data_IF_245238461039
#
_entry.id   IF_245238461039
#
_cell.length_a   1.000
_cell.length_b   1.000
_cell.length_c   1.000
_cell.angle_alpha   90.00
_cell.angle_beta   90.00
_cell.angle_gamma   90.00
#
_symmetry.space_group_name_H-M   'P 1'
#
loop_
_entity.id
_entity.type
_entity.pdbx_description
1 polymer ?
#
# COMPACT_ATOMS: atom_id res chain seq x y z
N UNK A 1 -19.28 -5.68 -60.10
CA UNK A 1 -20.20 -5.02 -58.91
C UNK A 1 -19.33 -3.95 -58.89
N UNK A 2 -20.08 -3.05 -58.14
CA UNK A 2 -19.43 -1.16 -58.25
C UNK A 2 -18.13 -1.03 -56.83
N UNK A 3 -17.73 -0.13 -58.40
CA UNK A 3 -16.64 1.00 -57.39
C UNK A 3 -17.03 1.52 -56.00
N UNK A 4 -16.71 1.63 -54.71
CA UNK A 4 -16.74 3.36 -53.71
C UNK A 4 -15.40 3.36 -53.97
N UNK A 5 -15.34 4.56 -53.68
CA UNK A 5 -13.91 5.60 -53.61
C UNK A 5 -14.20 6.52 -52.72
N UNK A 6 -12.89 6.61 -51.79
CA UNK A 6 -12.33 7.13 -50.82
C UNK A 6 -13.03 8.12 -49.95
N UNK A 7 -12.09 8.35 -48.54
CA UNK A 7 -12.38 8.97 -47.63
C UNK A 7 -11.11 9.16 -46.51
N UNK A 8 -9.80 9.80 -46.83
CA UNK A 8 -8.94 10.16 -46.42
C UNK A 8 -9.71 11.62 -45.72
N UNK A 9 -9.57 11.26 -44.71
CA UNK A 9 -10.20 12.51 -43.71
C UNK A 9 -8.80 13.30 -42.94
N UNK A 10 -8.17 13.59 -43.48
CA UNK A 10 -6.83 14.80 -43.16
C UNK A 10 -7.50 15.63 -42.85
N UNK A 11 -7.45 15.98 -40.99
CA UNK A 11 -8.53 17.19 -40.59
C UNK A 11 -6.93 17.38 -40.28
N UNK A 12 -6.30 18.88 -40.93
CA UNK A 12 -5.67 19.80 -40.60
C UNK A 12 -6.20 20.63 -40.24
N UNK A 13 -6.85 20.59 -39.13
CA UNK A 13 -7.14 21.73 -38.18
C UNK A 13 -5.59 22.70 -37.10
N UNK A 14 -5.18 23.78 -37.76
CA UNK A 14 -4.33 24.44 -37.49
C UNK A 14 -4.81 25.00 -36.16
N UNK A 15 -4.45 25.51 -35.09
CA UNK A 15 -4.53 25.60 -34.09
C UNK A 15 -5.27 24.36 -32.62
N UNK A 16 -3.71 24.61 -31.54
CA UNK A 16 -4.05 23.34 -30.69
C UNK A 16 -3.16 22.47 -31.12
N UNK A 17 -1.89 23.07 -30.41
CA UNK A 17 -0.59 21.98 -30.26
C UNK A 17 -0.78 21.23 -29.18
N UNK A 18 -1.29 19.72 -30.15
CA UNK A 18 -1.70 18.02 -29.47
C UNK A 18 -0.39 18.36 -28.18
N UNK A 19 -1.17 18.33 -27.27
CA UNK A 19 -0.95 17.83 -25.99
C UNK A 19 -0.97 16.34 -25.88
N UNK A 20 0.33 16.08 -26.93
CA UNK A 20 0.31 14.95 -26.43
C UNK A 20 0.51 14.39 -24.90
N UNK A 21 -0.42 13.37 -24.94
CA UNK A 21 -0.51 12.17 -23.68
C UNK A 21 0.53 12.02 -22.99
N UNK A 22 1.60 12.94 -21.83
CA UNK A 22 2.68 12.35 -21.73
C UNK A 22 1.81 10.99 -20.39
N UNK A 23 2.13 9.84 -21.08
CA UNK A 23 1.00 8.64 -20.74
C UNK A 23 1.87 8.59 -19.42
N UNK A 24 1.11 8.88 -17.55
CA UNK A 24 1.93 8.30 -17.07
C UNK A 24 1.88 7.01 -16.87
N UNK A 25 3.49 6.72 -16.73
CA UNK A 25 3.46 5.52 -16.29
C UNK A 25 3.45 4.90 -15.13
N UNK A 26 2.34 3.46 -15.11
CA UNK A 26 2.66 3.21 -13.97
C UNK A 26 3.38 2.04 -13.07
N UNK A 27 4.53 2.13 -14.00
CA UNK A 27 5.66 0.87 -13.66
C UNK A 27 6.38 1.08 -11.96
N UNK A 28 6.18 2.23 -11.27
CA UNK A 28 6.57 2.25 -10.14
C UNK A 28 5.23 3.05 -9.18
N UNK A 29 4.33 2.67 -9.51
CA UNK A 29 3.04 3.17 -8.94
C UNK A 29 2.48 1.45 -7.80
N UNK A 30 1.98 1.92 -7.07
CA UNK A 30 1.57 0.80 -5.90
C UNK A 30 -0.10 1.08 -6.30
N UNK A 31 -1.06 0.39 -6.24
CA UNK A 31 -2.64 1.01 -5.92
C UNK A 31 -2.73 0.46 -4.84
N UNK A 32 -3.61 1.66 -3.85
CA UNK A 32 -3.99 0.97 -2.65
C UNK A 32 -4.87 -0.25 -2.56
N UNK A 33 -5.59 -0.73 -3.28
CA UNK A 33 -6.13 -2.34 -3.65
C UNK A 33 -5.01 -3.63 -3.55
N UNK A 34 -3.44 -3.25 -3.69
CA UNK A 34 -2.76 -3.76 -4.11
C UNK A 34 -2.26 -4.63 -2.59
N UNK A 35 -2.62 -3.24 -2.00
CA UNK A 35 -2.12 -3.42 -0.19
C UNK A 35 -2.91 -3.75 0.54
N UNK A 36 -4.48 -3.12 0.50
CA UNK A 36 -5.35 -3.56 1.71
C UNK A 36 -5.84 -4.80 1.62
N UNK A 37 -6.05 -5.63 2.86
CA UNK A 37 -6.22 -7.02 2.64
C UNK A 37 -4.73 -7.40 2.62
N UNK A 38 -4.33 -6.95 2.89
CA UNK A 38 -2.80 -8.18 2.75
C UNK A 38 -2.14 -8.10 4.38
N UNK A 39 -1.31 -9.30 4.30
CA UNK A 39 -0.52 -9.44 5.43
C UNK A 39 0.26 -8.34 6.86
N UNK A 40 0.15 -8.04 7.59
CA UNK A 40 1.19 -7.85 8.44
C UNK A 40 2.17 -8.64 9.38
N UNK A 41 3.41 -8.04 9.08
CA UNK A 41 3.85 -9.26 9.72
C UNK A 41 5.04 -8.36 10.61
N UNK A 42 5.93 -8.60 11.39
CA UNK A 42 6.92 -8.19 12.33
C UNK A 42 8.07 -9.56 12.28
N UNK A 43 9.18 -9.02 12.85
CA UNK A 43 10.59 -9.71 13.14
C UNK A 43 10.23 -9.83 14.87
N UNK A 44 9.15 -9.55 15.29
CA UNK A 44 9.69 -9.68 16.64
C UNK A 44 10.44 -9.29 17.52
N UNK A 45 11.09 -8.23 16.98
CA UNK A 45 12.71 -7.63 17.92
C UNK A 45 12.28 -6.14 17.39
N UNK A 46 12.34 -5.48 18.98
CA UNK A 46 12.48 -3.96 18.58
C UNK A 46 13.35 -3.76 18.13
N UNK A 47 13.76 -3.11 16.87
CA UNK A 47 14.76 -2.35 15.85
C UNK A 47 15.06 -1.36 16.37
N UNK A 48 16.70 -0.81 16.51
CA UNK A 48 16.38 0.37 16.50
C UNK A 48 16.50 1.37 14.45
N UNK A 49 16.64 2.58 14.56
CA UNK A 49 15.89 3.05 13.36
C UNK A 49 17.50 2.87 12.79
N UNK A 50 19.06 2.39 12.57
CA UNK A 50 19.99 1.98 12.00
C UNK A 50 19.49 0.94 11.59
N UNK A 51 19.42 0.30 12.11
CA UNK A 51 18.93 -1.69 11.81
C UNK A 51 17.39 -1.46 10.61
N UNK A 52 16.44 -0.33 11.23
CA UNK A 52 15.60 -0.32 10.52
C UNK A 52 15.65 -0.18 8.95
N UNK A 53 16.36 1.12 9.81
CA UNK A 53 16.52 2.16 7.71
C UNK A 53 17.60 1.11 6.58
N UNK A 54 18.21 0.29 7.36
CA UNK A 54 18.95 -0.92 6.67
C UNK A 54 18.60 -1.96 6.19
N UNK A 55 17.35 -1.96 6.61
CA UNK A 55 16.49 -3.27 6.25
C UNK A 55 16.11 -3.83 4.70
N UNK A 56 16.82 -4.90 4.31
CA UNK A 56 16.28 -4.84 2.93
C UNK A 56 15.19 -5.78 2.77
N UNK A 57 13.84 -5.08 2.20
CA UNK A 57 12.84 -6.06 2.29
C UNK A 57 12.25 -6.41 0.77
N UNK A 58 13.46 -7.33 -0.06
CA UNK A 58 12.94 -8.16 -0.60
C UNK A 58 12.27 -8.89 -1.39
N UNK A 59 12.37 -9.81 -0.23
CA UNK A 59 11.85 -10.74 -0.77
C UNK A 59 10.46 -11.18 1.06
N UNK A 60 10.10 -12.00 1.24
CA UNK A 60 9.36 -12.16 2.74
C UNK A 60 9.95 -13.52 3.40
N UNK A 61 10.71 -13.26 4.50
CA UNK A 61 11.63 -14.04 5.16
C UNK A 61 11.13 -14.91 6.16
N UNK A 62 10.98 -16.18 6.03
CA UNK A 62 10.62 -17.33 6.76
C UNK A 62 10.56 -16.97 8.00
N UNK A 63 11.57 -15.98 8.86
CA UNK A 63 11.97 -15.93 10.43
C UNK A 63 10.67 -15.07 10.52
N UNK A 64 9.45 -14.11 9.55
CA UNK A 64 8.70 -13.11 10.35
C UNK A 64 7.56 -13.57 11.09
N UNK A 65 6.70 -13.28 11.71
CA UNK A 65 6.04 -13.43 12.71
C UNK A 65 4.24 -12.81 11.79
N UNK A 66 3.86 -13.36 11.25
CA UNK A 66 2.06 -13.02 10.87
C UNK A 66 1.69 -12.30 11.87
N UNK A 67 0.91 -11.42 12.21
CA UNK A 67 0.49 -10.36 13.45
C UNK A 67 -1.49 -9.85 13.12
N UNK A 68 -1.27 -10.25 11.37
CA UNK A 68 -3.00 -9.56 11.05
C UNK A 68 -2.69 -9.04 10.32
N UNK A 69 -3.69 -7.97 9.28
CA UNK A 69 -4.31 -7.81 8.05
C UNK A 69 -4.08 -6.20 8.27
N UNK A 70 -4.47 -5.35 7.04
CA UNK A 70 -3.67 -4.12 6.82
C UNK A 70 -5.19 -3.88 6.06
N UNK A 71 -6.04 -2.98 7.22
CA UNK A 71 -7.38 -2.36 7.34
C UNK A 71 -7.42 -1.22 6.15
N UNK A 72 -6.99 -0.14 6.46
CA UNK A 72 -6.81 1.24 5.32
C UNK A 72 -5.69 1.64 5.85
N UNK A 73 -5.46 2.78 4.49
CA UNK A 73 -4.73 3.73 4.26
C UNK A 73 -4.70 4.96 4.80
N UNK A 74 -4.34 5.66 5.27
CA UNK A 74 -4.36 7.20 6.33
C UNK A 74 -3.69 8.07 5.19
N UNK A 75 -4.14 9.04 4.98
CA UNK A 75 -3.83 10.27 4.16
C UNK A 75 -4.42 11.48 5.19
N UNK A 76 -3.04 12.54 4.92
CA UNK A 76 -3.17 13.77 5.49
C UNK A 76 -4.06 14.69 4.30
N UNK A 77 -4.59 15.98 4.71
CA UNK A 77 -5.09 16.68 3.78
C UNK A 77 -4.47 17.24 2.30
N UNK A 78 -3.02 16.95 2.36
CA UNK A 78 -2.28 17.42 1.31
C UNK A 78 -2.53 15.81 0.42
N UNK A 79 -3.04 14.40 0.93
CA UNK A 79 -2.79 13.31 0.01
C UNK A 79 -1.58 12.90 0.38
N UNK A 80 -0.62 12.93 1.42
CA UNK A 80 0.27 12.56 1.47
C UNK A 80 -0.25 11.14 2.64
N UNK A 81 0.73 10.17 2.17
CA UNK A 81 0.18 8.97 3.23
C UNK A 81 1.09 9.09 4.70
N UNK A 82 0.48 8.93 5.65
CA UNK A 82 0.69 9.15 6.82
C UNK A 82 1.03 7.91 7.75
N UNK A 83 0.13 6.79 7.06
CA UNK A 83 0.26 5.94 7.89
C UNK A 83 -0.93 4.63 6.99
N UNK A 84 -1.13 3.26 8.11
CA UNK A 84 -2.14 2.41 8.07
C UNK A 84 -2.86 2.33 9.13
N UNK A 85 -3.77 1.84 8.87
CA UNK A 85 -4.67 1.33 10.04
C UNK A 85 -4.71 -0.10 9.84
N UNK A 86 -4.48 -1.09 10.86
CA UNK A 86 -4.14 -2.80 10.83
C UNK A 86 -5.03 -3.30 11.83
N UNK A 87 -5.25 -3.67 11.59
CA UNK A 87 -5.70 -4.90 12.60
C UNK A 87 -4.59 -5.55 13.16
N UNK A 88 -4.57 -5.93 14.32
CA UNK A 88 -3.54 -6.59 15.04
C UNK A 88 -3.78 -7.78 16.14
N UNK A 89 -3.17 -8.92 16.50
CA UNK A 89 -3.90 -10.15 17.14
C UNK A 89 -4.82 -10.56 17.05
N UNK A 90 -5.41 -11.44 18.11
CA UNK A 90 -6.83 -11.45 18.30
C UNK A 90 -6.45 -13.47 17.70
N UNK A 91 -7.59 -13.86 17.92
CA UNK A 91 -7.48 -15.76 17.69
C UNK A 91 -9.16 -15.70 17.22
N UNK A 92 -9.54 -16.06 15.78
CA UNK A 92 -10.27 -16.08 15.11
C UNK A 92 -11.35 -14.68 15.11
N UNK A 93 -10.55 -13.78 15.53
CA UNK A 93 -11.40 -12.01 14.87
C UNK A 93 -12.88 -11.83 16.45
N UNK A 94 -11.47 -12.66 17.67
CA UNK A 94 -12.26 -11.87 18.80
C UNK A 94 -10.76 -11.96 19.17
N UNK A 95 -10.70 -10.67 20.31
CA UNK A 95 -9.59 -9.53 20.85
C UNK A 95 -8.55 -9.06 19.59
N UNK A 96 -8.52 -8.99 18.43
CA UNK A 96 -7.98 -8.16 17.11
C UNK A 96 -8.13 -6.34 17.66
N UNK A 97 -7.45 -5.94 17.52
CA UNK A 97 -7.38 -4.79 17.76
C UNK A 97 -7.36 -3.79 16.40
N UNK A 98 -7.74 -2.91 16.23
CA UNK A 98 -7.50 -1.64 15.20
C UNK A 98 -6.48 -0.72 15.55
N UNK A 99 -5.33 -0.64 14.91
CA UNK A 99 -4.05 0.49 15.26
C UNK A 99 -3.82 1.12 14.19
N UNK A 100 -3.21 2.50 14.97
CA UNK A 100 -2.58 2.89 13.59
C UNK A 100 -1.10 3.17 13.61
N UNK A 101 -0.74 2.89 12.51
CA UNK A 101 1.21 2.36 12.30
C UNK A 101 1.32 3.82 11.58
N UNK A 102 2.56 4.41 11.90
CA UNK A 102 2.86 5.62 11.05
C UNK A 102 3.98 5.18 10.23
N UNK A 103 3.82 5.45 8.82
CA UNK A 103 4.28 5.60 7.33
C UNK A 103 6.17 4.73 7.77
N UNK A 104 6.95 5.75 8.96
CA UNK A 104 7.58 5.54 9.29
C UNK A 104 8.34 4.46 9.94
N UNK A 105 7.60 3.53 10.67
CA UNK A 105 7.74 2.27 10.56
C UNK A 105 7.15 0.91 10.11
N UNK A 106 7.06 1.32 9.01
CA UNK A 106 6.50 0.50 7.64
C UNK A 106 7.33 0.49 6.75
N UNK A 107 7.72 -0.90 6.05
CA UNK A 107 8.10 -1.31 4.86
C UNK A 107 7.01 -2.26 4.09
N UNK A 108 7.16 -2.15 2.80
CA UNK A 108 6.08 -2.54 1.90
C UNK A 108 7.12 -3.71 1.29
N UNK A 109 6.45 -5.19 1.83
CA UNK A 109 7.20 -6.33 1.23
C UNK A 109 6.41 -6.73 0.18
N UNK A 110 7.05 -7.18 -1.33
CA UNK A 110 5.94 -7.32 -2.51
C UNK A 110 5.73 -9.11 -2.05
N UNK A 111 4.98 -9.80 -2.67
CA UNK A 111 4.34 -10.73 -1.73
C UNK A 111 4.61 -11.33 -3.40
N UNK A 112 3.79 -10.59 -4.49
CA UNK A 112 3.35 -11.10 -5.73
C UNK A 112 3.77 -9.54 -6.75
N UNK A 113 3.71 -9.71 -8.37
CA UNK A 113 3.56 -8.81 -8.78
C UNK A 113 2.55 -7.70 -8.51
N UNK A 114 1.51 -7.82 -7.68
CA UNK A 114 0.17 -7.37 -7.58
C UNK A 114 -0.05 -7.40 -6.27
N UNK A 115 0.41 -7.55 -4.87
CA UNK A 115 0.44 -7.76 -4.06
C UNK A 115 1.46 -7.33 -2.91
N UNK A 116 0.95 -6.62 -1.72
CA UNK A 116 1.84 -6.53 -0.94
C UNK A 116 1.69 -6.72 0.61
N UNK A 117 2.30 -7.18 1.32
CA UNK A 117 2.36 -7.12 3.07
C UNK A 117 3.29 -5.71 3.33
N UNK A 118 2.77 -5.90 5.04
CA UNK A 118 3.77 -4.96 5.66
C UNK A 118 4.27 -5.54 6.61
N UNK A 119 5.96 -5.14 6.50
CA UNK A 119 7.06 -5.25 7.86
C UNK A 119 6.85 -4.02 8.37
N UNK A 120 6.43 -4.69 10.17
CA UNK A 120 6.57 -3.61 10.61
C UNK A 120 7.53 -3.58 11.87
N UNK A 121 8.28 -1.94 12.32
CA UNK A 121 9.28 -1.78 13.04
C UNK A 121 8.95 -2.40 14.66
N UNK A 122 7.50 -2.15 14.87
CA UNK A 122 7.13 -2.57 16.40
C UNK A 122 7.22 -4.18 16.60
N UNK A 123 7.45 -4.70 17.76
CA UNK A 123 6.57 -5.91 17.96
C UNK A 123 5.36 -6.09 18.44
N UNK A 124 4.59 -7.30 18.37
CA UNK A 124 2.91 -7.91 18.18
C UNK A 124 2.42 -6.95 19.57
N UNK A 125 3.16 -7.22 20.54
CA UNK A 125 2.78 -7.00 21.96
C UNK A 125 3.00 -5.19 22.60
N UNK A 126 3.93 -4.32 21.57
CA UNK A 126 4.10 -2.80 21.43
C UNK A 126 2.92 -2.40 20.38
N UNK A 127 2.34 -3.21 19.04
CA UNK A 127 1.46 -2.58 18.95
C UNK A 127 0.21 -3.15 19.26
N UNK A 128 -0.48 -3.92 19.94
CA UNK A 128 -1.52 -4.18 21.44
C UNK A 128 -1.52 -3.16 22.12
N UNK A 129 -0.50 -2.45 22.97
CA UNK A 129 -0.37 -1.30 23.43
C UNK A 129 -1.09 0.20 23.06
N UNK A 130 -0.61 0.32 21.51
CA UNK A 130 -1.00 1.68 21.09
C UNK A 130 -2.57 1.82 21.38
N UNK A 131 -3.02 2.98 20.68
CA UNK A 131 -4.37 3.44 21.22
C UNK A 131 -5.20 2.64 20.17
N UNK A 132 -6.81 2.30 20.20
CA UNK A 132 -7.33 1.43 19.67
C UNK A 132 -7.94 2.77 18.20
N UNK A 133 -7.85 2.83 17.18
CA UNK A 133 -8.21 3.31 16.06
C UNK A 133 -10.04 2.82 16.30
N UNK A 134 -11.20 3.62 16.51
CA UNK A 134 -12.12 3.49 16.47
C UNK A 134 -13.25 3.02 14.80
N UNK A 135 -13.85 1.28 15.28
CA UNK A 135 -14.46 1.21 14.11
C UNK A 135 -14.78 2.39 13.19
N UNK A 136 -16.08 3.33 13.78
CA UNK A 136 -16.30 4.05 13.17
C UNK A 136 -15.81 4.49 12.27
N UNK A 137 -14.91 5.04 12.28
CA UNK A 137 -13.71 5.99 11.57
C UNK A 137 -13.67 5.31 10.30
N UNK A 138 -13.53 3.78 9.86
CA UNK A 138 -13.44 2.53 9.35
C UNK A 138 -14.50 2.27 8.63
N UNK A 139 -15.75 2.67 8.59
CA UNK A 139 -17.20 2.18 8.11
C UNK A 139 -17.53 3.28 6.74
#
# INVERSE_FOLDING_TARGET
MKRFTALALVATLAGGSAMAQDAMSTDNLIRSRDITGGDVYTTNTDMDDTSWDSMDVGTMDDGWNDIGEIEDLVLDQNGQMVGVVAEIGGFLDIGDKHVMIEMNDIKLAPVDDRSYALVVRQTEEQLEQLPSVDESFLD
#
